data_IF_617869257992
#
_entry.id   IF_617869257992
#
_cell.length_a   1.000
_cell.length_b   1.000
_cell.length_c   1.000
_cell.angle_alpha   90.00
_cell.angle_beta   90.00
_cell.angle_gamma   90.00
#
_symmetry.space_group_name_H-M   'P 1'
#
loop_
_entity.id
_entity.type
_entity.pdbx_description
1 polymer ?
#
# COMPACT_ATOMS: atom_id res chain seq x y z
N UNK A 1 22.50 5.92 23.89
CA UNK A 1 22.28 5.44 22.46
C UNK A 1 21.97 4.56 21.89
N UNK A 2 22.21 2.95 22.26
CA UNK A 2 21.63 1.70 22.00
C UNK A 2 20.06 1.84 21.92
N UNK A 3 19.40 2.42 22.45
CA UNK A 3 17.62 2.80 22.67
C UNK A 3 17.14 3.26 21.61
N UNK A 4 17.56 3.99 20.53
CA UNK A 4 17.55 4.76 19.73
C UNK A 4 17.87 4.49 18.05
N UNK A 5 18.77 3.63 17.86
CA UNK A 5 19.28 2.83 17.16
C UNK A 5 18.61 1.73 16.57
N UNK A 6 17.82 1.13 17.31
CA UNK A 6 17.09 0.30 16.52
C UNK A 6 15.66 0.36 16.03
N UNK A 7 14.73 1.59 16.34
CA UNK A 7 13.63 2.07 15.87
C UNK A 7 13.97 2.87 14.59
N UNK A 8 14.77 3.73 14.22
CA UNK A 8 15.35 3.90 13.40
C UNK A 8 16.02 3.00 12.27
N UNK A 9 16.61 1.67 12.65
CA UNK A 9 17.08 0.73 12.00
C UNK A 9 16.10 0.11 10.72
N UNK A 10 15.25 -0.34 11.56
CA UNK A 10 13.88 -1.20 11.40
C UNK A 10 13.03 0.00 10.61
N UNK A 11 13.23 0.97 10.48
CA UNK A 11 12.42 1.87 9.74
C UNK A 11 13.21 2.41 8.04
N UNK A 12 14.14 2.34 8.15
CA UNK A 12 15.31 2.09 7.14
C UNK A 12 15.43 1.07 6.80
N UNK A 13 15.15 -0.46 6.99
CA UNK A 13 14.88 -1.66 6.82
C UNK A 13 13.23 -1.60 6.02
N UNK A 14 12.29 -1.09 6.78
CA UNK A 14 11.17 -0.88 6.01
C UNK A 14 10.74 -0.36 5.03
N UNK A 15 11.63 0.88 5.00
CA UNK A 15 11.47 1.86 3.55
C UNK A 15 12.06 1.20 2.47
N UNK A 16 13.54 1.08 2.83
CA UNK A 16 14.27 -0.21 1.62
C UNK A 16 13.27 -1.63 1.15
N UNK A 17 12.75 -2.36 2.22
CA UNK A 17 11.57 -3.22 1.39
C UNK A 17 10.50 -2.35 0.53
N UNK A 18 9.96 -1.65 0.87
CA UNK A 18 8.84 -0.65 0.66
C UNK A 18 8.85 -0.12 -0.93
N UNK A 19 10.06 -0.27 -0.83
CA UNK A 19 10.59 0.63 -2.59
C UNK A 19 9.93 -0.26 -3.74
N UNK A 20 10.82 -1.54 -3.86
CA UNK A 20 10.39 -2.10 -4.65
C UNK A 20 8.76 -2.31 -5.74
N UNK A 21 7.84 -2.44 -4.80
CA UNK A 21 6.88 -3.16 -5.00
C UNK A 21 5.67 -1.89 -5.45
N UNK A 22 6.24 -0.56 -5.77
CA UNK A 22 5.84 0.93 -6.39
C UNK A 22 6.57 1.36 -7.30
N UNK A 23 7.77 0.53 -7.87
CA UNK A 23 8.76 1.07 -8.96
C UNK A 23 8.85 0.51 -10.16
N UNK A 24 7.82 -0.65 -10.43
CA UNK A 24 7.27 -0.70 -11.50
C UNK A 24 5.83 -0.22 -12.31
N UNK A 25 5.23 0.46 -10.85
CA UNK A 25 4.07 0.42 -11.50
C UNK A 25 4.05 2.06 -12.44
N UNK A 26 4.71 3.05 -12.33
CA UNK A 26 5.20 4.44 -13.22
C UNK A 26 5.16 3.56 -14.54
N UNK A 27 6.02 2.32 -14.89
CA UNK A 27 6.73 2.48 -16.03
C UNK A 27 5.87 0.96 -16.81
N UNK A 28 4.95 0.50 -16.45
CA UNK A 28 3.92 -0.64 -16.95
C UNK A 28 4.14 -1.16 -18.44
N UNK A 29 4.13 0.04 -18.97
CA UNK A 29 4.28 0.36 -20.49
C UNK A 29 5.10 -0.07 -21.17
N UNK A 30 6.41 0.51 -20.58
CA UNK A 30 7.81 0.07 -21.53
C UNK A 30 8.01 -1.30 -21.08
N UNK A 31 7.88 -1.73 -19.78
CA UNK A 31 8.22 -2.85 -18.89
C UNK A 31 7.67 -3.79 -20.26
N UNK A 32 6.14 -3.91 -19.78
CA UNK A 32 5.64 -4.77 -20.92
C UNK A 32 4.91 -4.75 -22.37
N UNK A 33 3.97 -3.30 -22.13
CA UNK A 33 3.57 -2.81 -23.93
C UNK A 33 5.14 -2.96 -24.79
N UNK A 34 6.00 -2.38 -24.46
CA UNK A 34 6.93 -1.85 -25.76
C UNK A 34 7.81 -3.01 -25.28
N UNK A 35 8.02 -3.43 -24.42
CA UNK A 35 9.27 -5.19 -24.63
C UNK A 35 8.41 -5.98 -25.04
N UNK A 36 7.32 -6.62 -24.86
CA UNK A 36 6.87 -7.85 -25.42
C UNK A 36 5.43 -7.49 -26.23
N UNK A 37 5.55 -6.49 -26.66
CA UNK A 37 3.86 -6.57 -27.58
C UNK A 37 2.91 -7.05 -26.79
N UNK A 38 3.00 -6.46 -25.51
CA UNK A 38 1.54 -7.07 -25.24
C UNK A 38 0.42 -5.79 -25.13
N UNK A 39 -0.96 -6.20 -24.68
CA UNK A 39 -1.70 -4.83 -24.66
C UNK A 39 -1.72 -4.41 -23.19
N UNK A 40 -2.57 -3.13 -22.91
CA UNK A 40 -2.24 -2.47 -22.24
C UNK A 40 -2.78 -3.01 -20.90
N UNK A 41 -3.85 -3.94 -20.94
CA UNK A 41 -4.57 -4.78 -20.15
C UNK A 41 -3.90 -5.13 -19.63
N UNK A 42 -3.27 -6.31 -20.41
CA UNK A 42 -2.55 -7.49 -19.69
C UNK A 42 -1.17 -7.00 -18.87
N UNK A 43 -0.62 -5.39 -19.36
CA UNK A 43 0.48 -5.35 -18.28
C UNK A 43 -0.09 -5.12 -17.20
N UNK A 44 -1.24 -4.50 -16.92
CA UNK A 44 -2.04 -3.92 -15.80
C UNK A 44 -1.91 -4.82 -14.73
N UNK A 45 -1.91 -6.54 -15.45
CA UNK A 45 -2.32 -7.59 -14.57
C UNK A 45 -0.77 -8.28 -14.12
N UNK A 46 -0.11 -7.91 -14.65
CA UNK A 46 1.58 -7.83 -13.30
C UNK A 46 1.18 -7.11 -12.47
N UNK A 47 0.73 -5.97 -12.18
CA UNK A 47 0.23 -5.57 -10.55
C UNK A 47 -0.38 -6.49 -9.57
N UNK A 48 -1.27 -7.30 -10.22
CA UNK A 48 -2.89 -8.02 -9.67
C UNK A 48 -1.72 -9.65 -9.21
N UNK A 49 -0.73 -9.82 -9.88
CA UNK A 49 -0.44 -11.31 -9.68
C UNK A 49 0.95 -11.32 -8.35
N UNK A 50 1.14 -10.32 -8.24
CA UNK A 50 1.93 -9.62 -6.88
C UNK A 50 0.84 -10.41 -6.08
N UNK A 51 -0.21 -9.89 -5.60
CA UNK A 51 -1.49 -10.28 -4.66
C UNK A 51 -1.66 -11.68 -4.50
N UNK A 52 -1.63 -12.59 -6.01
CA UNK A 52 -2.09 -13.97 -5.79
C UNK A 52 -0.18 -14.38 -4.76
N UNK A 53 0.55 -14.02 -5.18
CA UNK A 53 1.45 -14.48 -4.34
C UNK A 53 1.14 -14.46 -3.19
N UNK A 54 1.07 -13.34 -2.34
CA UNK A 54 0.68 -12.81 -0.80
C UNK A 54 -0.57 -13.24 -0.13
N UNK A 55 -1.37 -14.01 -1.11
CA UNK A 55 -2.33 -14.33 -0.46
C UNK A 55 -1.66 -16.17 0.01
N UNK A 56 -0.83 -16.77 -0.60
CA UNK A 56 0.16 -17.57 -0.50
C UNK A 56 1.17 -17.50 0.03
N UNK A 57 1.30 -16.48 0.95
CA UNK A 57 2.38 -16.31 1.75
C UNK A 57 2.34 -16.99 3.08
N UNK A 58 0.81 -16.97 3.59
CA UNK A 58 0.65 -17.13 4.68
C UNK A 58 0.85 -18.62 5.33
N UNK A 59 0.70 -19.55 4.68
CA UNK A 59 1.35 -21.40 4.91
C UNK A 59 2.67 -21.23 4.69
N UNK A 60 3.22 -19.88 3.53
CA UNK A 60 5.09 -20.25 3.52
C UNK A 60 5.57 -19.64 5.33
N UNK A 61 4.90 -18.95 5.64
CA UNK A 61 5.82 -17.82 6.89
C UNK A 61 5.31 -18.98 7.96
N UNK A 62 3.90 -19.37 8.15
CA UNK A 62 3.77 -20.72 9.07
C UNK A 62 4.92 -21.25 9.10
N UNK A 63 4.84 -22.38 8.01
CA UNK A 63 6.16 -23.32 7.95
C UNK A 63 8.19 -22.64 8.06
N UNK A 64 7.84 -21.92 7.52
CA UNK A 64 9.37 -21.16 7.75
C UNK A 64 9.30 -20.44 9.21
N UNK A 65 8.74 -20.72 9.87
CA UNK A 65 8.91 -19.78 11.77
C UNK A 65 8.88 -21.00 12.18
N UNK A 66 8.54 -22.46 11.74
CA UNK A 66 8.80 -23.33 12.46
C UNK A 66 9.84 -23.71 12.56
N UNK A 67 10.65 -23.79 11.41
CA UNK A 67 12.30 -24.14 11.12
C UNK A 67 13.57 -23.25 11.14
N UNK A 68 13.20 -21.46 10.73
CA UNK A 68 13.97 -20.46 11.05
C UNK A 68 13.71 -19.63 11.68
N UNK A 69 14.57 -18.39 12.66
CA UNK A 69 14.12 -17.85 13.56
C UNK A 69 13.76 -16.65 12.82
N UNK A 70 13.17 -15.48 13.05
CA UNK A 70 12.47 -14.38 12.51
C UNK A 70 13.78 -13.64 11.75
N UNK A 71 15.39 -13.45 11.97
CA UNK A 71 16.68 -12.73 11.29
C UNK A 71 16.31 -13.79 10.21
N UNK A 72 16.39 -14.90 10.24
CA UNK A 72 16.93 -15.74 9.13
C UNK A 72 16.30 -15.74 8.22
N UNK A 73 14.53 -15.76 8.38
CA UNK A 73 13.51 -15.16 7.68
C UNK A 73 13.68 -14.47 7.00
N UNK A 74 13.72 -12.96 7.63
CA UNK A 74 14.21 -12.12 6.77
C UNK A 74 14.99 -11.86 6.09
N UNK A 75 16.56 -12.45 6.30
CA UNK A 75 17.61 -12.24 5.28
C UNK A 75 17.47 -12.99 4.25
N UNK A 76 16.71 -14.24 4.52
CA UNK A 76 16.41 -15.97 2.76
C UNK A 76 15.41 -14.79 2.08
N UNK A 77 14.20 -14.47 2.61
CA UNK A 77 13.20 -14.22 1.97
C UNK A 77 13.41 -12.34 1.36
N UNK A 78 15.22 -11.58 1.34
CA UNK A 78 14.95 -10.34 0.86
C UNK A 78 16.07 -10.91 -0.10
N UNK A 79 16.96 -11.75 0.09
CA UNK A 79 17.92 -12.28 -0.81
C UNK A 79 16.90 -13.37 -1.85
N UNK A 80 15.98 -13.86 -1.57
CA UNK A 80 15.42 -14.62 -2.44
C UNK A 80 14.66 -13.67 -3.54
N UNK A 81 13.70 -12.48 -2.85
CA UNK A 81 13.23 -11.61 -3.47
C UNK A 81 14.35 -10.52 -4.65
N UNK A 82 15.18 -10.35 -3.85
CA UNK A 82 16.34 -9.31 -5.02
C UNK A 82 16.39 -10.26 -6.15
N UNK A 83 16.52 -11.86 -6.01
CA UNK A 83 16.88 -12.70 -6.89
C UNK A 83 16.06 -13.11 -7.90
N UNK A 84 14.23 -12.86 -7.68
CA UNK A 84 13.50 -12.89 -8.48
C UNK A 84 13.69 -11.39 -9.03
N UNK A 85 13.48 -10.34 -8.65
CA UNK A 85 13.57 -9.08 -9.35
C UNK A 85 14.64 -9.18 -10.56
N UNK A 86 15.91 -10.11 -10.32
CA UNK A 86 17.05 -9.78 -11.18
C UNK A 86 16.67 -10.50 -12.26
N UNK A 87 15.83 -11.89 -11.95
CA UNK A 87 15.25 -12.67 -13.01
C UNK A 87 13.91 -11.56 -13.57
N UNK A 88 13.17 -10.99 -13.28
CA UNK A 88 12.77 -10.13 -13.70
C UNK A 88 12.94 -9.04 -14.60
N UNK A 89 14.42 -8.60 -14.78
CA UNK A 89 14.80 -7.86 -15.39
C UNK A 89 15.47 -8.45 -16.58
N UNK A 90 15.46 -9.70 -16.42
CA UNK A 90 16.07 -10.69 -18.13
C UNK A 90 14.35 -10.58 -19.08
N UNK A 91 15.11 -10.80 -20.51
CA UNK A 91 13.65 -10.78 -21.32
C UNK A 91 13.19 -12.18 -21.55
N UNK A 92 12.48 -13.19 -19.99
CA UNK A 92 12.38 -13.88 -19.58
C UNK A 92 10.89 -14.46 -20.56
N UNK A 93 9.82 -13.19 -21.23
CA UNK A 93 8.56 -13.02 -21.79
C UNK A 93 7.56 -12.51 -20.86
N UNK A 94 6.56 -12.38 -21.14
CA UNK A 94 5.27 -11.98 -19.91
C UNK A 94 4.96 -12.62 -19.44
N UNK A 95 4.49 -13.92 -20.14
CA UNK A 95 3.77 -14.90 -18.74
C UNK A 95 4.88 -15.29 -17.95
N UNK A 96 5.62 -15.86 -17.83
CA UNK A 96 6.55 -16.21 -17.04
C UNK A 96 7.14 -14.95 -16.60
N UNK A 97 7.14 -13.52 -16.18
CA UNK A 97 7.40 -12.75 -15.65
C UNK A 97 5.77 -12.61 -14.59
N UNK A 98 4.69 -12.94 -15.11
CA UNK A 98 3.63 -13.24 -13.81
C UNK A 98 3.82 -13.98 -13.22
N UNK A 99 4.83 -15.37 -13.74
CA UNK A 99 5.00 -16.25 -12.40
C UNK A 99 5.75 -15.82 -11.47
N UNK A 100 7.21 -15.11 -11.96
CA UNK A 100 7.67 -14.98 -11.22
C UNK A 100 7.61 -13.67 -10.21
N UNK A 101 6.56 -12.57 -10.67
CA UNK A 101 6.01 -11.69 -9.52
C UNK A 101 5.39 -11.97 -8.58
N UNK A 102 4.14 -13.38 -9.06
CA UNK A 102 3.11 -14.32 -8.40
C UNK A 102 4.39 -14.85 -6.70
N UNK A 103 5.43 -15.58 -7.52
CA UNK A 103 6.59 -16.19 -6.32
C UNK A 103 7.04 -14.99 -5.36
N UNK A 104 7.50 -13.86 -6.12
CA UNK A 104 8.45 -12.83 -5.49
C UNK A 104 7.17 -12.00 -4.15
N UNK A 105 5.87 -12.14 -4.60
CA UNK A 105 4.81 -11.85 -3.99
C UNK A 105 4.60 -12.33 -2.50
N UNK A 106 4.88 -14.13 -2.94
CA UNK A 106 5.05 -14.53 -1.58
C UNK A 106 6.42 -14.02 -0.40
N UNK A 107 7.35 -13.93 -1.50
CA UNK A 107 8.56 -13.08 -0.55
C UNK A 107 8.46 -12.20 -0.10
N UNK A 108 8.05 -11.33 -0.53
CA UNK A 108 7.50 -9.90 -0.18
C UNK A 108 6.80 -9.81 0.91
N UNK A 109 5.65 -10.73 0.76
CA UNK A 109 4.66 -10.60 2.41
C UNK A 109 5.53 -10.97 3.54
N UNK A 110 6.60 -12.26 3.36
CA UNK A 110 7.37 -12.78 4.22
C UNK A 110 8.46 -11.72 4.71
N UNK A 111 9.02 -10.81 4.35
CA UNK A 111 9.95 -9.92 4.38
C UNK A 111 9.04 -8.92 5.43
N UNK A 112 7.83 -8.13 4.81
CA UNK A 112 7.03 -7.16 5.53
C UNK A 112 6.53 -8.05 6.79
N UNK A 113 6.29 -9.32 7.04
CA UNK A 113 5.61 -9.83 8.32
C UNK A 113 7.18 -10.25 9.37
N UNK A 114 8.09 -10.43 8.85
CA UNK A 114 9.00 -10.56 10.03
C UNK A 114 9.34 -8.99 10.29
N UNK A 115 9.37 -7.95 9.63
CA UNK A 115 9.75 -6.65 9.69
C UNK A 115 8.58 -6.13 10.88
N UNK A 116 7.39 -6.23 10.50
CA UNK A 116 6.18 -5.73 11.35
C UNK A 116 6.22 -6.98 12.83
N UNK A 117 6.55 -7.81 12.90
CA UNK A 117 7.26 -8.41 13.89
C UNK A 117 8.02 -8.29 14.74
N UNK A 118 8.95 -7.75 14.06
CA UNK A 118 10.17 -7.26 14.79
C UNK A 118 10.19 -5.33 15.25
N UNK A 119 9.53 -5.14 14.55
CA UNK A 119 8.62 -3.58 15.75
C UNK A 119 7.63 -3.93 16.83
N UNK A 120 6.92 -5.05 16.39
CA UNK A 120 6.24 -4.80 17.42
C UNK A 120 6.36 -5.65 18.94
N UNK A 121 7.68 -6.59 18.83
CA UNK A 121 7.97 -7.05 19.73
C UNK A 121 9.30 -6.32 20.30
N UNK A 122 9.91 -4.88 19.44
CA UNK A 122 10.75 -3.65 20.06
C UNK A 122 10.03 -2.69 21.01
N UNK A 123 8.51 -2.84 20.04
CA UNK A 123 7.41 -1.65 21.13
C UNK A 123 7.10 -1.93 22.71
N UNK A 124 7.17 -3.76 22.78
CA UNK A 124 6.34 -3.96 23.78
C UNK A 124 4.85 -3.78 23.99
N UNK A 125 4.69 -3.25 25.49
CA UNK A 125 3.18 -2.66 25.75
C UNK A 125 3.10 -1.70 24.74
N UNK A 126 3.63 -1.03 23.99
CA UNK A 126 3.27 -0.37 22.86
C UNK A 126 3.23 -0.45 21.37
N UNK A 127 3.02 -1.43 21.22
CA UNK A 127 3.00 -2.50 19.66
C UNK A 127 2.12 -1.43 19.11
N UNK A 128 0.78 -1.37 19.44
CA UNK A 128 0.05 -0.36 18.62
C UNK A 128 0.49 0.97 17.57
N UNK A 129 1.24 1.06 18.67
CA UNK A 129 1.82 3.11 18.19
C UNK A 129 3.04 2.61 17.62
N UNK A 130 4.07 0.90 18.10
CA UNK A 130 5.09 1.15 17.24
C UNK A 130 4.69 0.80 15.84
N UNK A 131 3.61 -0.30 15.88
CA UNK A 131 3.36 -0.65 14.39
C UNK A 131 2.60 0.44 13.39
N UNK A 132 2.04 1.54 14.19
CA UNK A 132 1.82 2.90 13.58
C UNK A 132 2.74 3.76 12.92
N UNK A 133 3.53 3.67 13.72
CA UNK A 133 4.83 4.49 13.28
C UNK A 133 5.67 3.66 12.07
N UNK A 134 5.51 2.73 11.86
CA UNK A 134 6.42 1.61 11.05
C UNK A 134 5.51 2.13 9.86
N UNK A 135 4.30 2.49 9.80
CA UNK A 135 3.47 2.45 8.59
C UNK A 135 3.93 4.00 7.52
N UNK A 136 4.65 5.31 8.64
CA UNK A 136 5.92 6.05 7.86
C UNK A 136 6.27 5.59 6.92
N UNK A 137 7.92 5.03 7.45
CA UNK A 137 8.89 4.90 6.77
C UNK A 137 8.23 3.74 5.81
N UNK A 138 7.25 2.91 5.92
CA UNK A 138 6.53 1.87 4.98
C UNK A 138 6.03 2.70 3.39
N UNK A 139 5.15 3.71 3.59
CA UNK A 139 4.63 4.70 2.71
C UNK A 139 5.71 5.32 2.35
N UNK A 140 6.46 5.89 2.92
CA UNK A 140 7.68 6.51 2.50
C UNK A 140 8.63 6.13 1.16
N UNK A 141 8.76 4.57 1.42
CA UNK A 141 8.93 3.55 1.01
C UNK A 141 8.09 3.45 -0.78
N UNK A 142 7.03 3.24 -0.97
CA UNK A 142 6.12 3.25 -1.43
C UNK A 142 6.18 4.26 -2.32
N UNK A 143 5.69 5.50 -1.67
CA UNK A 143 6.00 7.07 -2.57
C UNK A 143 7.64 6.72 -3.22
N UNK A 144 8.32 7.04 -2.41
CA UNK A 144 9.61 7.52 -2.95
C UNK A 144 9.64 5.71 -3.97
N UNK A 145 9.62 5.03 -3.75
CA UNK A 145 10.06 3.91 -5.07
C UNK A 145 9.58 4.41 -6.69
N UNK A 146 8.46 4.74 -6.19
CA UNK A 146 7.23 5.07 -7.49
C UNK A 146 8.07 6.25 -8.45
N UNK A 147 8.82 7.18 -7.06
CA UNK A 147 9.46 8.14 -8.13
C UNK A 147 10.75 7.90 -8.57
N UNK A 148 11.40 6.81 -7.69
CA UNK A 148 12.68 6.16 -7.81
C UNK A 148 12.63 5.73 -9.85
N UNK A 149 11.67 4.81 -9.28
CA UNK A 149 11.29 3.78 -10.28
C UNK A 149 11.15 4.61 -11.83
N UNK A 150 10.25 5.74 -11.58
CA UNK A 150 10.01 7.08 -13.10
C UNK A 150 11.00 7.17 -13.55
N UNK A 151 12.37 8.03 -12.19
CA UNK A 151 13.51 8.74 -12.53
C UNK A 151 14.64 7.57 -13.53
N UNK A 152 14.77 6.43 -12.65
CA UNK A 152 15.38 5.28 -13.25
C UNK A 152 15.05 5.02 -14.63
N UNK A 153 13.87 5.09 -14.81
CA UNK A 153 13.32 4.18 -16.21
C UNK A 153 13.63 5.87 -16.78
N UNK A 154 13.24 6.96 -16.94
CA UNK A 154 13.70 8.21 -17.48
C UNK A 154 14.52 8.59 -18.07
N UNK A 155 15.58 8.12 -17.79
CA UNK A 155 17.28 8.02 -17.31
C UNK A 155 17.68 7.07 -18.28
N UNK A 156 16.48 6.22 -18.55
CA UNK A 156 17.50 4.89 -20.28
C UNK A 156 16.11 4.62 -21.22
N UNK A 157 15.00 5.38 -21.08
CA UNK A 157 14.13 5.66 -22.11
C UNK A 157 14.57 6.32 -23.61
N UNK A 158 15.40 5.95 -24.20
CA UNK A 158 15.83 6.61 -25.24
C UNK A 158 14.37 6.69 -26.11
N UNK A 159 14.60 7.10 -27.69
CA UNK A 159 13.82 7.26 -28.65
C UNK A 159 13.90 5.73 -29.17
N UNK A 160 14.54 4.81 -29.01
CA UNK A 160 14.22 3.39 -29.40
C UNK A 160 13.82 2.33 -28.44
N UNK A 161 12.73 1.97 -29.24
CA UNK A 161 12.38 0.96 -28.53
C UNK A 161 13.31 -0.15 -27.72
N UNK A 162 14.57 -0.56 -28.57
CA UNK A 162 15.13 -1.53 -28.37
C UNK A 162 15.69 -1.17 -26.39
N UNK A 163 15.39 0.20 -25.99
CA UNK A 163 15.52 0.73 -24.89
C UNK A 163 14.84 0.10 -23.42
N UNK A 164 13.58 -0.40 -23.80
CA UNK A 164 12.95 -0.90 -23.01
C UNK A 164 13.31 -2.36 -22.46
N UNK A 165 14.56 -2.86 -22.56
CA UNK A 165 15.07 -3.73 -22.00
C UNK A 165 16.32 -3.07 -20.72
N UNK A 166 16.65 -1.53 -21.04
CA UNK A 166 17.78 -1.21 -20.38
C UNK A 166 16.51 -0.35 -19.32
N UNK A 167 15.13 0.02 -19.51
CA UNK A 167 14.36 0.21 -18.29
C UNK A 167 14.42 -1.12 -17.27
N UNK A 168 13.60 -2.10 -17.78
CA UNK A 168 13.44 -3.02 -16.97
C UNK A 168 15.00 -3.38 -16.41
N UNK A 169 16.21 -3.20 -16.80
CA UNK A 169 17.29 -3.49 -15.98
C UNK A 169 17.66 -2.62 -14.68
N UNK A 170 17.51 -1.16 -15.06
CA UNK A 170 17.21 -0.24 -14.22
C UNK A 170 16.22 -0.52 -13.11
N UNK A 171 14.78 -0.49 -13.68
CA UNK A 171 13.85 -0.60 -12.47
C UNK A 171 14.10 -1.92 -11.48
N UNK A 172 14.03 -2.85 -12.41
CA UNK A 172 14.40 -4.32 -11.46
C UNK A 172 15.69 -4.39 -11.03
N UNK A 173 16.82 -3.80 -11.20
CA UNK A 173 18.34 -3.82 -10.55
C UNK A 173 18.12 -3.17 -9.03
N UNK A 174 17.45 -1.45 -9.26
CA UNK A 174 17.72 -1.10 -8.01
C UNK A 174 16.89 -1.51 -7.35
N UNK A 175 14.95 -2.13 -7.74
CA UNK A 175 14.53 -2.61 -6.58
C UNK A 175 15.54 -3.71 -6.04
N UNK A 176 16.43 -4.85 -6.57
CA UNK A 176 17.20 -5.74 -6.52
C UNK A 176 17.96 -5.38 -5.57
N UNK A 177 18.35 -4.16 -5.94
CA UNK A 177 19.75 -3.83 -5.20
C UNK A 177 18.80 -3.41 -3.21
N UNK A 178 17.95 -2.99 -3.40
CA UNK A 178 17.21 -2.45 -2.33
C UNK A 178 17.11 -3.59 -1.21
N UNK A 179 16.30 -5.20 -1.99
CA UNK A 179 16.46 -6.30 -1.19
C UNK A 179 18.22 -6.44 -0.99
N UNK A 180 18.34 -6.48 -1.47
CA UNK A 180 19.98 -6.86 -1.03
C UNK A 180 20.84 -6.26 0.28
N UNK A 181 20.57 -4.79 0.55
CA UNK A 181 20.67 -3.86 1.05
C UNK A 181 20.21 -3.95 2.39
N UNK A 182 18.82 -4.55 2.45
CA UNK A 182 17.86 -4.96 3.49
C UNK A 182 18.42 -6.53 4.27
N UNK A 183 18.44 -7.53 3.10
CA UNK A 183 19.32 -8.57 3.21
C UNK A 183 20.42 -8.26 4.31
N UNK A 184 21.52 -7.53 3.90
CA UNK A 184 22.82 -7.10 4.61
C UNK A 184 22.63 -6.64 5.39
N UNK A 185 21.90 -5.49 5.55
CA UNK A 185 21.36 -4.61 7.01
C UNK A 185 20.97 -5.87 7.90
N UNK A 186 19.87 -6.65 7.67
CA UNK A 186 19.69 -7.48 8.41
C UNK A 186 20.84 -8.75 8.95
N UNK A 187 21.72 -8.94 8.06
CA UNK A 187 22.74 -9.35 8.61
C UNK A 187 23.92 -9.23 9.25
N UNK A 188 24.16 -7.82 9.05
CA UNK A 188 25.34 -7.10 9.81
C UNK A 188 24.25 -7.18 11.25
N UNK A 189 23.34 -6.21 11.47
CA UNK A 189 22.31 -6.32 12.78
C UNK A 189 21.97 -7.78 13.26
N UNK A 190 22.53 -8.82 12.95
CA UNK A 190 21.42 -9.61 13.14
C UNK A 190 21.57 -10.20 14.95
N UNK A 191 22.42 -9.54 15.82
CA UNK A 191 22.89 -9.55 16.96
C UNK A 191 21.30 -9.11 17.82
N UNK A 192 21.78 -7.63 17.33
CA UNK A 192 20.50 -6.38 17.76
C UNK A 192 18.97 -6.73 17.30
N UNK A 193 18.88 -7.88 16.47
CA UNK A 193 17.75 -8.44 15.63
C UNK A 193 16.92 -9.38 16.43
N UNK A 194 18.28 -10.10 16.82
CA UNK A 194 17.90 -11.19 17.72
C UNK A 194 17.65 -10.99 19.18
N UNK A 195 18.28 -10.41 19.56
CA UNK A 195 18.11 -9.76 21.06
C UNK A 195 16.68 -9.37 21.17
N UNK A 196 15.88 -8.17 19.97
CA UNK A 196 14.40 -7.89 19.83
C UNK A 196 13.90 -8.80 19.57
N UNK A 197 13.74 -10.02 18.42
CA UNK A 197 13.43 -10.63 18.42
C UNK A 197 13.37 -11.65 19.48
N UNK A 198 14.09 -12.13 20.53
CA UNK A 198 13.67 -12.65 21.80
C UNK A 198 13.29 -12.19 22.99
N UNK A 199 12.62 -10.95 22.79
CA UNK A 199 11.87 -10.72 24.12
C UNK A 199 10.70 -10.73 23.38
N UNK A 200 10.04 -11.82 24.41
CA UNK A 200 8.45 -12.09 24.61
C UNK A 200 7.36 -10.92 24.10
N UNK A 201 6.60 -11.15 23.82
CA UNK A 201 5.54 -9.91 23.43
C UNK A 201 4.99 -9.80 25.10
N UNK A 202 5.28 -8.76 25.54
CA UNK A 202 4.68 -8.76 27.06
C UNK A 202 3.09 -8.59 27.00
N UNK A 203 2.72 -9.23 27.62
CA UNK A 203 0.94 -9.44 27.86
C UNK A 203 0.70 -7.83 28.04
N UNK A 204 -0.28 -7.25 27.14
CA UNK A 204 -0.62 -6.03 27.17
C UNK A 204 -1.27 -6.33 29.06
N UNK A 205 -1.03 -5.65 29.70
CA UNK A 205 -1.64 -5.59 30.94
C UNK A 205 -3.15 -5.52 31.15
N UNK A 206 -3.40 -4.39 30.18
CA UNK A 206 -5.20 -4.73 29.76
C UNK A 206 -5.92 -6.08 29.07
N UNK A 207 -5.15 -6.91 29.12
CA UNK A 207 -5.94 -8.22 28.32
C UNK A 207 -6.10 -8.86 30.11
N UNK A 208 -4.93 -8.79 30.53
CA UNK A 208 -5.19 -9.74 32.77
C UNK A 208 -6.17 -8.86 33.41
N UNK A 209 -6.69 -7.77 32.90
CA UNK A 209 -7.32 -6.79 34.07
C UNK A 209 -8.61 -6.86 33.15
N UNK A 210 -8.81 -6.94 32.53
CA UNK A 210 -10.26 -6.81 31.59
C UNK A 210 -10.70 -5.21 31.78
N UNK A 211 -10.04 -4.67 32.27
CA UNK A 211 -10.34 -3.23 32.04
C UNK A 211 -9.66 -2.47 31.21
N UNK A 212 -10.44 -1.83 30.17
CA UNK A 212 -9.98 -1.12 29.15
C UNK A 212 -10.04 0.48 29.56
N UNK A 213 -8.95 0.55 30.38
CA UNK A 213 -8.48 1.90 30.70
C UNK A 213 -8.18 2.67 29.27
N UNK A 214 -8.44 3.15 28.20
CA UNK A 214 -8.54 4.42 27.28
C UNK A 214 -8.72 4.96 27.86
N UNK A 215 -7.83 6.03 28.49
CA UNK A 215 -8.28 7.19 29.16
C UNK A 215 -9.32 7.91 27.84
N UNK A 216 -10.34 8.09 28.46
CA UNK A 216 -11.37 8.76 27.56
C UNK A 216 -11.63 9.94 27.59
N UNK A 217 -10.75 10.32 26.52
CA UNK A 217 -11.24 11.79 26.31
C UNK A 217 -12.76 12.13 25.64
N UNK A 218 -13.24 13.14 26.59
CA UNK A 218 -15.25 12.71 26.12
C UNK A 218 -14.88 13.81 24.81
N UNK A 219 -15.97 12.61 24.04
CA UNK A 219 -15.95 12.12 22.80
C UNK A 219 -17.63 12.77 22.62
N UNK A 220 -17.63 13.27 21.91
CA UNK A 220 -19.81 13.83 21.58
C UNK A 220 -20.44 12.31 21.26
N UNK A 221 -21.25 12.59 21.51
CA UNK A 221 -22.76 10.90 21.75
C UNK A 221 -22.37 10.61 20.51
N UNK A 222 -21.91 10.63 19.22
CA UNK A 222 -21.47 9.61 18.02
C UNK A 222 -20.66 9.25 18.18
N UNK A 223 -19.54 8.84 19.14
CA UNK A 223 -18.18 8.43 19.56
C UNK A 223 -18.37 6.97 20.51
N UNK A 224 -19.19 7.34 21.83
CA UNK A 224 -19.13 6.31 22.69
C UNK A 224 -20.01 4.88 22.39
N UNK A 225 -20.39 4.97 21.49
CA UNK A 225 -20.61 3.42 21.15
C UNK A 225 -19.75 2.27 20.11
N UNK A 226 -19.54 0.68 20.46
CA UNK A 226 -19.06 -0.25 20.11
C UNK A 226 -19.83 -0.02 18.72
N UNK A 227 -18.79 -0.19 17.70
CA UNK A 227 -18.84 0.01 16.23
C UNK A 227 -18.72 -1.44 15.69
N UNK A 228 -19.06 -2.06 14.60
CA UNK A 228 -19.41 -3.00 14.18
C UNK A 228 -17.87 -3.15 13.55
N UNK A 229 -17.20 -3.75 14.15
CA UNK A 229 -15.07 -3.71 12.95
C UNK A 229 -15.27 -4.20 12.04
N UNK A 230 -16.97 -4.64 11.51
CA UNK A 230 -17.03 -5.07 9.93
C UNK A 230 -16.64 -3.72 9.13
N UNK A 231 -17.40 -2.83 9.84
CA UNK A 231 -17.59 -1.12 9.12
C UNK A 231 -15.77 -1.00 8.61
N UNK A 232 -15.06 -0.97 9.73
CA UNK A 232 -13.84 -0.69 9.52
C UNK A 232 -12.59 -1.67 8.29
N UNK A 233 -13.18 -3.06 8.18
CA UNK A 233 -12.69 -3.99 7.17
C UNK A 233 -13.42 -3.58 6.09
N UNK A 234 -14.74 -3.00 5.86
CA UNK A 234 -15.27 -2.87 4.35
C UNK A 234 -14.79 -1.46 4.29
N UNK A 235 -14.71 0.02 5.14
CA UNK A 235 -13.46 1.24 4.74
C UNK A 235 -12.07 0.92 4.24
N UNK A 236 -11.62 0.20 4.73
CA UNK A 236 -10.09 -0.59 4.43
C UNK A 236 -10.25 -0.90 2.95
N UNK A 237 -11.20 -1.96 2.61
CA UNK A 237 -11.31 -2.47 1.67
C UNK A 237 -11.76 -1.81 0.70
N UNK A 238 -12.13 -0.36 0.48
CA UNK A 238 -12.85 0.10 -0.38
C UNK A 238 -11.44 1.37 -0.70
N UNK A 239 -11.34 1.71 0.41
CA UNK A 239 -10.02 2.62 0.36
C UNK A 239 -9.02 1.72 -0.72
N UNK A 240 -8.32 0.48 -0.22
CA UNK A 240 -7.16 0.01 -1.04
C UNK A 240 -7.93 -0.36 -2.40
N UNK A 241 -9.10 -0.46 -2.90
CA UNK A 241 -9.62 -1.03 -3.80
C UNK A 241 -9.14 0.14 -4.77
N UNK A 242 -9.42 1.88 -4.74
CA UNK A 242 -8.85 2.72 -5.02
C UNK A 242 -7.30 2.83 -5.47
N UNK A 243 -6.90 2.71 -4.56
CA UNK A 243 -5.19 2.66 -4.46
C UNK A 243 -4.76 1.32 -5.44
N UNK A 244 -5.64 0.04 -5.18
CA UNK A 244 -5.02 -0.50 -6.70
C UNK A 244 -5.44 -0.53 -7.99
N UNK A 245 -6.58 0.66 -8.23
CA UNK A 245 -6.54 0.96 -9.75
C UNK A 245 -5.45 2.15 -9.87
N UNK A 246 -5.35 3.17 -8.99
CA UNK A 246 -4.15 4.07 -8.88
C UNK A 246 -2.74 3.38 -9.10
N UNK A 247 -2.77 2.41 -8.57
CA UNK A 247 -1.06 1.69 -8.90
C UNK A 247 -1.24 0.43 -10.26
N UNK A 248 -2.36 0.52 -10.42
CA UNK A 248 -2.33 -0.56 -11.85
C UNK A 248 -2.65 0.12 -13.11
N UNK A 249 -3.38 0.79 -12.87
CA UNK A 249 -4.83 1.63 -14.14
C UNK A 249 -4.09 3.06 -14.61
N UNK A 250 -3.53 3.99 -13.26
CA UNK A 250 -3.45 4.88 -14.28
C UNK A 250 -1.88 5.28 -14.36
N UNK A 251 -0.88 4.15 -14.56
CA UNK A 251 0.09 4.59 -15.21
C UNK A 251 -0.04 4.22 -16.54
N UNK A 252 -0.92 3.29 -17.03
CA UNK A 252 -0.95 3.19 -18.37
C UNK A 252 -1.28 4.57 -19.19
N UNK A 253 -2.84 4.54 -18.02
CA UNK A 253 -3.53 6.12 -19.14
C UNK A 253 -2.79 6.95 -19.17
N UNK A 254 -2.06 7.37 -17.86
CA UNK A 254 -0.97 8.77 -17.87
C UNK A 254 0.11 8.45 -19.11
N UNK A 255 0.33 7.48 -19.59
CA UNK A 255 1.41 6.90 -21.14
C UNK A 255 1.22 6.64 -22.02
N UNK A 256 -0.24 6.33 -22.08
CA UNK A 256 -0.58 5.49 -23.28
C UNK A 256 -1.97 7.05 -24.35
N UNK A 257 -2.16 7.35 -23.68
CA UNK A 257 -2.90 8.39 -23.85
C UNK A 257 -2.89 9.88 -23.78
N UNK A 258 -1.62 10.25 -22.20
CA UNK A 258 -1.44 11.69 -21.81
C UNK A 258 -0.26 11.93 -22.81
N UNK A 259 1.00 10.52 -22.91
CA UNK A 259 2.04 11.24 -23.12
C UNK A 259 3.27 11.75 -21.78
N UNK A 260 2.61 11.32 -20.63
CA UNK A 260 3.53 11.51 -19.85
C UNK A 260 4.57 10.43 -19.91
N UNK A 261 6.05 11.39 -19.44
CA UNK A 261 7.10 10.79 -18.89
C UNK A 261 7.34 9.54 -17.64
N UNK A 262 7.96 8.72 -18.17
CA UNK A 262 7.79 7.91 -16.99
C UNK A 262 7.99 8.57 -15.41
N UNK A 263 9.29 9.60 -15.78
CA UNK A 263 9.88 10.47 -14.13
C UNK A 263 8.20 11.42 -13.98
N UNK A 264 7.44 11.79 -14.87
CA UNK A 264 6.25 12.73 -14.18
C UNK A 264 5.42 11.64 -13.97
N UNK A 265 4.95 10.45 -14.38
CA UNK A 265 4.17 9.66 -13.68
C UNK A 265 4.45 8.94 -12.41
N UNK A 266 6.01 8.79 -12.37
CA UNK A 266 6.36 8.34 -11.23
C UNK A 266 6.05 9.41 -9.75
N UNK A 267 6.37 10.44 -10.40
CA UNK A 267 6.20 12.03 -9.51
C UNK A 267 4.60 11.71 -9.18
N UNK A 268 3.88 11.50 -9.82
CA UNK A 268 1.87 11.74 -10.12
C UNK A 268 1.61 10.86 -9.04
N UNK A 269 2.16 9.14 -9.11
CA UNK A 269 1.93 8.31 -8.84
C UNK A 269 2.49 8.51 -7.27
N UNK A 270 4.05 8.52 -6.94
CA UNK A 270 4.69 8.53 -5.99
C UNK A 270 3.84 9.92 -4.85
N UNK A 271 3.34 10.76 -5.41
CA UNK A 271 2.62 12.04 -4.92
C UNK A 271 2.16 12.07 -3.58
N UNK A 272 0.87 10.94 -3.65
CA UNK A 272 0.03 10.87 -2.63
C UNK A 272 0.59 10.01 -1.47
N UNK A 273 0.81 8.88 -1.41
CA UNK A 273 1.68 8.37 -0.59
C UNK A 273 2.88 8.78 0.08
N UNK A 274 3.66 10.04 -0.21
CA UNK A 274 4.42 10.63 0.45
C UNK A 274 3.79 11.82 1.32
N UNK A 275 2.35 12.32 0.80
CA UNK A 275 1.81 13.19 1.34
C UNK A 275 0.98 12.36 2.61
N UNK A 276 0.65 11.16 2.18
CA UNK A 276 -0.07 10.27 3.41
C UNK A 276 0.87 9.82 4.72
N UNK A 277 2.04 9.27 4.17
CA UNK A 277 3.12 9.40 5.27
C UNK A 277 3.43 10.17 5.81
N UNK A 278 3.59 11.76 5.32
CA UNK A 278 3.67 13.07 6.62
C UNK A 278 2.33 12.76 7.23
N UNK A 279 1.16 12.84 6.15
CA UNK A 279 -0.03 13.48 6.81
C UNK A 279 -0.69 12.65 7.85
N UNK A 280 0.12 11.18 8.14
CA UNK A 280 -0.68 10.59 8.73
C UNK A 280 -0.57 10.53 10.50
N UNK A 281 0.44 11.44 10.65
CA UNK A 281 0.69 11.49 12.42
C UNK A 281 0.00 12.95 12.68
N UNK A 282 -0.25 14.24 11.71
CA UNK A 282 -0.82 15.11 11.90
C UNK A 282 -2.66 14.70 11.68
N UNK A 283 -2.76 13.78 10.76
CA UNK A 283 -4.86 13.27 10.36
C UNK A 283 -4.32 12.57 12.03
N UNK A 284 -4.14 11.55 12.60
CA UNK A 284 -4.04 11.00 14.13
C UNK A 284 -4.44 11.65 15.01
N UNK A 285 -3.73 12.78 15.03
CA UNK A 285 -4.21 14.07 16.18
C UNK A 285 -5.32 14.31 16.26
N UNK A 286 -5.93 15.20 14.84
CA UNK A 286 -7.10 15.38 14.19
C UNK A 286 -8.34 14.77 14.66
N UNK A 287 -7.85 12.80 14.47
CA UNK A 287 -8.89 12.10 15.05
C UNK A 287 -9.35 12.31 16.69
N UNK A 288 -8.31 12.67 17.39
CA UNK A 288 -7.73 12.20 18.69
C UNK A 288 -9.16 14.02 19.40
N UNK A 289 -8.98 14.75 18.61
CA UNK A 289 -9.43 16.21 18.65
C UNK A 289 -11.02 15.89 18.47
N UNK A 290 -11.15 15.36 16.95
CA UNK A 290 -12.92 15.49 16.58
C UNK A 290 -13.23 14.66 16.68
N UNK A 291 -12.84 13.45 16.86
CA UNK A 291 -13.37 12.12 16.51
C UNK A 291 -12.82 11.03 15.53
N UNK A 292 -12.62 9.92 15.47
CA UNK A 292 -12.23 9.32 14.31
C UNK A 292 -13.31 9.30 13.13
N UNK A 293 -14.39 8.62 13.12
CA UNK A 293 -15.84 8.66 12.65
C UNK A 293 -15.92 9.87 11.82
N UNK A 294 -15.62 11.00 12.22
CA UNK A 294 -16.36 12.49 11.95
C UNK A 294 -15.03 12.81 10.92
N UNK A 295 -13.77 12.64 11.27
CA UNK A 295 -12.67 12.86 10.30
C UNK A 295 -12.21 11.29 9.32
N UNK A 296 -13.50 10.42 9.34
CA UNK A 296 -13.23 9.51 8.04
C UNK A 296 -14.48 9.57 7.00
N UNK A 297 -15.33 10.59 7.80
CA UNK A 297 -16.69 10.55 7.18
C UNK A 297 -16.23 11.98 6.18
N UNK A 298 -15.94 13.09 6.54
CA UNK A 298 -15.07 14.02 5.34
C UNK A 298 -14.02 13.74 5.08
N UNK A 299 -12.93 13.25 5.22
CA UNK A 299 -11.84 12.26 4.46
C UNK A 299 -12.24 11.54 2.87
N UNK A 300 -13.60 10.81 3.62
CA UNK A 300 -13.70 10.36 2.65
C UNK A 300 -14.77 10.73 1.53
N UNK A 301 -15.42 12.04 1.57
CA UNK A 301 -16.11 12.35 0.70
C UNK A 301 -15.19 13.43 -0.01
N UNK A 302 -14.00 13.93 0.84
CA UNK A 302 -12.66 14.70 0.09
C UNK A 302 -11.39 14.10 -1.09
N UNK A 303 -11.84 12.67 -0.26
CA UNK A 303 -10.82 11.65 -1.43
C UNK A 303 -11.99 11.81 -2.50
N UNK A 304 -13.17 11.17 -2.50
CA UNK A 304 -13.66 10.86 -3.86
C UNK A 304 -14.15 11.91 -4.58
N UNK A 305 -14.45 12.99 -4.32
CA UNK A 305 -14.66 14.19 -5.16
C UNK A 305 -12.47 14.36 -5.63
N UNK A 306 -11.66 14.63 -4.90
CA UNK A 306 -10.59 14.68 -5.10
C UNK A 306 -10.10 13.01 -6.28
N UNK A 307 -10.54 12.24 -6.25
CA UNK A 307 -10.65 11.25 -7.10
C UNK A 307 -11.17 11.09 -8.55
N UNK A 308 -12.47 11.49 -8.19
CA UNK A 308 -13.32 11.78 -9.48
C UNK A 308 -12.93 12.98 -9.92
N UNK A 309 -11.99 13.99 -9.69
CA UNK A 309 -11.44 14.88 -10.55
C UNK A 309 -10.29 14.32 -11.47
N UNK A 310 -9.63 13.51 -11.43
CA UNK A 310 -8.30 12.57 -11.59
C UNK A 310 -8.61 12.86 -13.13
N UNK A 311 -9.71 11.93 -13.99
CA UNK A 311 -9.59 12.23 -15.57
C UNK A 311 -9.88 13.68 -15.95
N UNK A 312 -10.68 14.98 -15.74
CA UNK A 312 -10.83 15.88 -15.81
C UNK A 312 -9.44 17.09 -15.58
N UNK A 313 -8.38 16.49 -15.06
CA UNK A 313 -7.05 17.58 -14.79
C UNK A 313 -6.51 17.01 -15.60
N UNK A 314 -6.15 15.77 -16.61
CA UNK A 314 -5.98 15.42 -17.48
C UNK A 314 -4.85 15.96 -17.99
N UNK A 315 -5.88 16.91 -18.64
CA UNK A 315 -5.32 17.92 -19.73
C UNK A 315 -4.21 18.69 -19.49
N UNK A 316 -3.70 18.90 -17.80
CA UNK A 316 -2.69 19.47 -17.59
C UNK A 316 -2.14 19.21 -16.57
N UNK A 317 -1.00 18.91 -16.18
CA UNK A 317 -0.03 18.51 -14.83
C UNK A 317 -0.18 18.94 -14.42
N UNK A 318 -0.71 20.39 -14.07
CA UNK A 318 -0.85 20.91 -12.67
C UNK A 318 -1.80 20.73 -12.17
N UNK A 319 -3.05 20.81 -12.70
CA UNK A 319 -4.67 20.43 -12.37
C UNK A 319 -3.99 18.73 -11.51
N UNK A 320 -3.65 18.02 -12.60
CA UNK A 320 -3.55 16.77 -12.10
C UNK A 320 -2.65 16.62 -11.08
N UNK A 321 -1.72 17.17 -10.74
CA UNK A 321 -0.93 16.98 -9.74
C UNK A 321 -1.48 17.61 -8.34
N UNK A 322 -2.50 18.80 -8.66
CA UNK A 322 -3.26 19.18 -7.85
C UNK A 322 -4.54 18.15 -7.13
N UNK A 323 -5.53 17.24 -7.85
CA UNK A 323 -6.12 16.44 -7.60
C UNK A 323 -5.11 15.51 -7.08
N UNK A 324 -3.87 15.22 -7.03
CA UNK A 324 -2.90 13.86 -6.52
C UNK A 324 -2.73 13.95 -5.09
N UNK A 325 -2.39 15.12 -4.99
CA UNK A 325 -2.08 15.90 -4.06
C UNK A 325 -3.91 15.82 -3.02
N UNK A 326 -4.73 16.34 -3.18
CA UNK A 326 -6.30 16.28 -2.82
C UNK A 326 -6.37 14.65 -2.42
N UNK A 327 -6.24 13.79 -2.93
CA UNK A 327 -5.79 12.19 -2.82
C UNK A 327 -5.15 11.72 -1.92
N UNK A 328 -3.67 12.60 -1.90
CA UNK A 328 -2.96 11.86 -1.10
C UNK A 328 -2.97 12.46 0.48
N UNK A 329 -3.20 13.44 0.39
CA UNK A 329 -4.04 14.71 1.96
C UNK A 329 -5.28 13.83 2.75
N UNK A 330 -6.15 13.60 1.67
CA UNK A 330 -7.49 12.67 2.37
C UNK A 330 -7.41 11.34 2.63
N UNK A 331 -6.07 10.56 1.62
CA UNK A 331 -5.37 9.42 1.97
C UNK A 331 -4.86 9.30 3.45
N UNK A 332 -4.42 10.74 3.97
CA UNK A 332 -3.91 10.23 5.09
C UNK A 332 -4.90 10.71 6.39
N UNK A 333 -5.76 11.11 6.24
CA UNK A 333 -6.48 11.34 7.19
C UNK A 333 -7.56 9.98 6.75
N UNK A 334 -8.07 9.43 5.98
CA UNK A 334 -8.73 8.29 5.46
C UNK A 334 -8.11 6.80 6.48
N UNK A 335 -6.18 6.84 6.42
CA UNK A 335 -6.17 5.86 6.90
C UNK A 335 -5.61 6.00 8.31
N UNK A 336 -5.52 7.32 9.18
CA UNK A 336 -5.36 7.62 10.29
C UNK A 336 -6.70 7.01 10.76
N UNK A 337 -7.88 7.32 10.38
CA UNK A 337 -9.17 7.51 11.09
C UNK A 337 -9.68 5.67 10.88
N UNK A 338 -9.16 5.41 9.86
CA UNK A 338 -9.63 3.84 9.52
C UNK A 338 -8.86 3.37 10.66
N UNK A 339 -7.27 2.94 10.49
CA UNK A 339 -6.84 2.21 11.90
C UNK A 339 -7.48 2.71 13.42
N UNK A 340 -7.59 4.19 13.65
CA UNK A 340 -7.69 4.17 14.78
C UNK A 340 -9.44 4.03 15.30
N UNK A 341 -10.54 3.56 14.22
CA UNK A 341 -11.77 2.73 13.88
C UNK A 341 -11.51 1.30 14.48
N UNK A 342 -10.31 1.07 13.70
CA UNK A 342 -10.11 -0.50 14.17
C UNK A 342 -9.37 -1.25 15.45
N UNK A 343 -9.18 -0.11 15.78
CA UNK A 343 -8.72 0.13 17.55
C UNK A 343 -9.41 -0.21 18.55
N UNK A 344 -10.53 0.98 18.18
CA UNK A 344 -11.82 0.57 19.44
C UNK A 344 -12.25 0.01 18.90
N UNK A 345 -12.14 -0.85 17.70
CA UNK A 345 -13.72 -1.65 17.89
C UNK A 345 -13.73 -3.38 18.37
N UNK A 346 -12.24 -3.32 18.33
CA UNK A 346 -11.52 -4.88 18.70
C UNK A 346 -9.90 -4.54 19.57
N UNK A 347 -9.45 -3.55 19.30
CA UNK A 347 -7.73 -3.95 19.65
C UNK A 347 -7.10 -4.93 19.51
N UNK A 348 -7.33 -6.36 19.27
CA UNK A 348 -6.80 -7.39 19.42
C UNK A 348 -5.90 -7.52 18.04
N UNK A 349 -4.82 -8.57 18.24
CA UNK A 349 -3.69 -8.51 16.86
C UNK A 349 -4.32 -9.58 15.92
N UNK A 350 -5.32 -10.35 16.05
CA UNK A 350 -6.26 -10.50 15.23
C UNK A 350 -7.34 -9.66 14.38
N UNK A 351 -7.74 -8.62 15.26
CA UNK A 351 -8.67 -7.72 14.28
C UNK A 351 -7.62 -6.68 12.95
N UNK A 352 -6.85 -6.36 13.88
CA UNK A 352 -5.77 -5.62 12.92
C UNK A 352 -5.08 -6.46 12.08
N UNK A 353 -5.05 -7.67 12.47
CA UNK A 353 -4.85 -8.52 10.80
C UNK A 353 -5.51 -8.70 9.97
N UNK A 354 -6.84 -9.13 10.34
CA UNK A 354 -8.59 -8.89 9.53
C UNK A 354 -8.43 -7.43 9.10
N UNK A 355 -8.24 -6.50 9.68
CA UNK A 355 -8.52 -5.12 8.95
C UNK A 355 -7.27 -4.87 7.45
N UNK A 356 -5.84 -5.61 7.91
CA UNK A 356 -5.15 -5.49 7.04
C UNK A 356 -5.32 -6.18 5.72
N UNK A 357 -5.84 -7.98 5.78
CA UNK A 357 -6.02 -8.66 5.14
C UNK A 357 -7.57 -7.87 4.41
N UNK A 358 -8.41 -7.33 4.38
CA UNK A 358 -9.85 -6.32 3.98
C UNK A 358 -9.24 -5.24 3.33
N UNK A 359 -7.78 -4.82 3.92
CA UNK A 359 -7.15 -3.82 2.64
C UNK A 359 -6.48 -3.91 1.59
N UNK A 360 -5.85 -5.41 2.20
CA UNK A 360 -5.03 -6.15 0.61
C UNK A 360 -5.96 -6.71 -0.37
N UNK A 361 -6.72 -7.54 0.31
CA UNK A 361 -8.16 -8.43 -0.90
C UNK A 361 -8.63 -6.17 -1.32
N UNK A 362 -9.09 -5.45 -1.31
CA UNK A 362 -9.54 -4.69 -1.56
C UNK A 362 -8.60 -4.05 -2.31
N UNK A 363 -7.26 -3.52 -2.18
CA UNK A 363 -6.04 -3.66 -3.05
C UNK A 363 -5.90 -4.07 -4.70
N UNK A 364 -6.66 -6.10 -4.64
CA UNK A 364 -6.76 -6.82 -5.37
C UNK A 364 -7.69 -6.34 -6.24
N UNK A 365 -8.88 -6.99 -5.16
CA UNK A 365 -9.84 -6.41 -6.05
C UNK A 365 -10.42 -5.07 -7.13
N UNK A 366 -9.16 -3.87 -6.20
CA UNK A 366 -9.79 -3.00 -6.99
C UNK A 366 -8.22 -2.65 -8.50
N UNK A 367 -7.59 -3.55 -8.39
CA UNK A 367 -6.41 -3.84 -9.51
C UNK A 367 -7.31 -4.62 -10.71
N UNK A 368 -8.23 -5.88 -9.83
CA UNK A 368 -8.70 -6.81 -11.07
C UNK A 368 -10.06 -5.93 -12.11
N UNK A 369 -10.60 -5.42 -10.80
CA UNK A 369 -12.11 -5.28 -11.12
C UNK A 369 -12.25 -3.71 -12.09
N UNK A 370 -10.97 -3.08 -11.98
CA UNK A 370 -10.48 -1.93 -12.81
C UNK A 370 -10.45 -2.54 -14.81
N UNK A 371 -9.11 -3.28 -14.42
CA UNK A 371 -8.83 -3.80 -15.56
C UNK A 371 -10.70 -4.76 -16.54
N UNK A 372 -10.71 -5.93 -15.75
CA UNK A 372 -12.37 -5.68 -15.95
C UNK A 372 -13.42 -5.01 -16.41
N UNK A 373 -13.30 -3.86 -16.08
CA UNK A 373 -14.68 -3.06 -16.22
C UNK A 373 -13.86 -2.20 -17.29
N UNK A 374 -12.50 -1.77 -17.53
CA UNK A 374 -12.23 -1.17 -18.57
C UNK A 374 -12.68 -1.94 -19.93
N UNK A 375 -12.10 -3.51 -19.89
CA UNK A 375 -12.47 -4.51 -20.66
C UNK A 375 -13.95 -4.51 -21.30
N UNK A 376 -14.88 -4.63 -20.08
CA UNK A 376 -16.24 -4.28 -20.52
C UNK A 376 -16.72 -3.22 -20.75
N UNK A 377 -16.18 -2.46 -20.68
CA UNK A 377 -16.72 -0.84 -21.43
C UNK A 377 -16.43 -0.60 -22.70
N UNK A 378 -15.01 -0.74 -23.11
CA UNK A 378 -14.19 -1.02 -24.44
C UNK A 378 -14.73 -2.51 -25.23
N UNK A 379 -15.76 -3.21 -25.10
CA UNK A 379 -15.93 -4.22 -25.99
C UNK A 379 -15.00 -5.34 -26.13
N UNK A 380 -14.79 -5.00 -27.87
CA UNK A 380 -14.12 -5.86 -28.66
C UNK A 380 -13.16 -5.04 -28.89
N UNK A 381 -13.47 -3.55 -28.98
CA UNK A 381 -12.18 -2.88 -29.37
C UNK A 381 -11.10 -2.52 -28.63
N UNK A 382 -10.06 -2.01 -28.67
CA UNK A 382 -8.82 -1.35 -27.60
C UNK A 382 -9.81 -0.31 -26.92
N UNK A 383 -9.43 -0.06 -25.82
CA UNK A 383 -9.88 0.77 -24.64
C UNK A 383 -9.82 2.05 -24.89
N UNK A 384 -10.28 3.34 -24.93
CA UNK A 384 -10.51 4.33 -25.08
C UNK A 384 -9.95 5.19 -23.71
N UNK A 385 -9.32 6.39 -23.85
CA UNK A 385 -9.67 6.94 -22.80
C UNK A 385 -10.93 7.56 -21.71
N UNK A 386 -11.64 7.62 -22.79
CA UNK A 386 -13.16 7.76 -22.13
C UNK A 386 -13.77 6.31 -21.01
N UNK A 387 -13.15 5.08 -21.47
CA UNK A 387 -13.45 3.96 -20.58
C UNK A 387 -12.92 3.89 -19.37
N UNK A 388 -11.70 4.38 -19.71
CA UNK A 388 -10.26 4.42 -18.41
C UNK A 388 -10.82 5.60 -17.21
N UNK A 389 -11.70 6.76 -18.17
CA UNK A 389 -12.13 8.04 -16.91
C UNK A 389 -13.92 7.34 -16.43
N UNK A 390 -14.27 7.05 -17.07
CA UNK A 390 -15.59 6.21 -16.72
C UNK A 390 -15.04 5.22 -15.17
N UNK A 391 -14.18 4.73 -15.48
CA UNK A 391 -14.05 3.44 -14.61
C UNK A 391 -13.40 4.14 -13.15
N UNK A 392 -12.30 4.97 -13.28
CA UNK A 392 -12.22 6.07 -12.20
C UNK A 392 -13.22 6.72 -11.49
N UNK A 393 -14.19 7.37 -12.64
CA UNK A 393 -15.18 7.84 -11.66
C UNK A 393 -16.34 7.08 -11.31
N UNK A 394 -16.04 6.24 -11.51
CA UNK A 394 -17.08 4.69 -11.24
C UNK A 394 -16.85 4.06 -9.32
N UNK A 395 -15.42 4.36 -9.52
CA UNK A 395 -14.79 3.89 -8.14
C UNK A 395 -14.59 5.52 -7.01
N UNK A 396 -14.84 6.29 -7.84
CA UNK A 396 -14.96 7.68 -6.84
C UNK A 396 -16.39 7.53 -6.19
N UNK A 397 -17.11 7.00 -7.20
CA UNK A 397 -18.82 7.10 -6.69
C UNK A 397 -18.45 6.20 -5.56
N UNK A 398 -18.25 4.67 -5.95
CA UNK A 398 -17.94 3.90 -5.17
C UNK A 398 -18.14 3.95 -3.41
N UNK A 399 -16.43 5.05 -3.41
CA UNK A 399 -16.06 5.28 -2.27
C UNK A 399 -16.82 6.17 -1.40
N UNK A 400 -17.54 7.49 -2.02
CA UNK A 400 -18.36 8.08 -1.83
C UNK A 400 -19.98 7.16 -1.46
N UNK A 401 -20.28 6.46 -1.70
CA UNK A 401 -21.50 5.76 -1.33
C UNK A 401 -21.54 4.82 -0.67
N UNK A 402 -20.40 4.41 -0.18
CA UNK A 402 -19.83 3.76 1.26
C UNK A 402 -19.64 4.57 2.06
N UNK A 403 -19.46 5.57 1.93
CA UNK A 403 -18.68 6.37 3.04
C UNK A 403 -19.97 7.41 3.28
N UNK A 404 -20.82 7.20 2.54
CA UNK A 404 -22.27 7.88 2.99
C UNK A 404 -23.32 6.47 3.26
N UNK A 405 -23.14 5.52 2.92
CA UNK A 405 -23.81 4.30 4.11
C UNK A 405 -23.62 4.23 5.05
N UNK A 406 -21.93 4.31 5.57
CA UNK A 406 -21.40 4.27 7.22
C UNK A 406 -22.07 5.54 7.76
N UNK A 407 -21.80 6.80 7.15
CA UNK A 407 -22.82 8.16 7.79
C UNK A 407 -23.90 7.95 8.25
N UNK A 408 -25.03 7.27 6.98
CA UNK A 408 -26.31 6.72 7.71
C UNK A 408 -25.83 5.90 8.51
N UNK A 409 -25.81 5.10 8.30
CA UNK A 409 -25.81 3.39 9.72
C UNK A 409 -25.35 4.13 11.16
N UNK A 410 -24.44 4.95 10.78
CA UNK A 410 -24.11 6.00 12.24
C UNK A 410 -25.33 6.75 12.88
N UNK A 411 -25.38 7.59 12.14
CA UNK A 411 -26.47 8.41 12.32
C UNK A 411 -27.86 7.70 13.00
N UNK A 412 -28.29 6.76 12.19
CA UNK A 412 -29.18 6.15 12.50
C UNK A 412 -29.08 5.33 13.74
N UNK A 413 -27.95 4.49 14.08
CA UNK A 413 -27.59 4.28 15.32
C UNK A 413 -27.80 5.40 16.95
N UNK A 414 -27.36 6.78 16.17
CA UNK A 414 -27.20 7.46 17.38
C UNK A 414 -28.91 7.92 17.29
N UNK A 415 -29.62 8.35 17.05
CA UNK A 415 -30.53 8.12 17.33
C UNK A 415 -31.80 7.10 17.49
N UNK A 416 -31.46 6.26 17.57
CA UNK A 416 -32.11 5.35 18.68
C UNK A 416 -31.44 5.07 19.95
N UNK A 417 -30.79 5.58 20.48
CA UNK A 417 -30.25 5.71 21.59
C UNK A 417 -30.72 7.01 22.25
N UNK A 418 -31.16 8.14 21.89
CA UNK A 418 -31.48 9.34 22.38
C UNK A 418 -32.97 9.45 22.33
#
# INVERSE_FOLDING_TARGET
MRRLTGPLFLSILLFLSAMPDTMAAPVLKELFVDRYGVSAREAQVFMAFNLVGALLAVPVLVWARRRMGAVAILVSASLLDAALLVVLAAPIGFVPSLVVRAVEGVTDVVVFAALFDLVRRQSGAHAARGLGYASTPLLLGLGGGAVVGGIAAAQRAGADPASSGDVAVAVFGVSALAGVLVAFGAFVARRLLSDVAAREPEASPAAASGESHAGAVPHGALDDRPRPFAWSCAMAFVDRATGGLITGTLPIVLAGFLGYTSGQRGWLIGLPLLLMAVGTGPAGALCDRVGSLRVRLVAGLAYAAAFACIPFAAGSQAMLAVAMVGVGVSAAALFASSLALAAESGGSTVALGSFRAAGDTGFFAGTTLSIVLVAALGGNAEPTYRDYASVIVLFACMHAAVTAAIAGLAWRAARRAG
#
